data_IF_607018666289
#
_entry.id   IF_607018666289
#
_cell.length_a   1.000
_cell.length_b   1.000
_cell.length_c   1.000
_cell.angle_alpha   90.00
_cell.angle_beta   90.00
_cell.angle_gamma   90.00
#
_symmetry.space_group_name_H-M   'P 1'
#
loop_
_entity.id
_entity.type
_entity.pdbx_description
1 polymer ?
#
# COMPACT_ATOMS: atom_id res chain seq x y z
N UNK A 1 -16.55 19.49 -2.57
CA UNK A 1 -16.52 20.94 -1.90
C UNK A 1 -17.56 20.81 -0.97
N UNK A 2 -16.57 20.35 0.66
CA UNK A 2 -17.93 21.03 1.52
C UNK A 2 -17.71 21.96 2.50
N UNK A 3 -18.36 22.63 3.78
CA UNK A 3 -17.96 23.06 4.12
C UNK A 3 -17.96 22.47 5.96
N UNK A 4 -16.94 22.70 6.65
CA UNK A 4 -16.36 22.74 7.79
C UNK A 4 -17.81 22.80 8.33
N UNK A 5 -18.37 24.28 8.53
CA UNK A 5 -18.83 24.89 9.13
C UNK A 5 -20.19 25.47 8.73
N UNK A 6 -20.95 25.04 8.42
CA UNK A 6 -22.59 25.74 7.44
C UNK A 6 -23.08 26.90 8.40
N UNK A 7 -23.01 27.14 9.29
CA UNK A 7 -23.34 27.64 10.42
C UNK A 7 -22.46 28.93 10.02
N UNK A 8 -21.28 29.01 9.90
CA UNK A 8 -20.27 30.23 9.32
C UNK A 8 -21.15 31.45 8.17
N UNK A 9 -22.62 31.39 7.92
CA UNK A 9 -23.24 31.40 7.14
C UNK A 9 -23.85 32.17 7.40
N UNK A 10 -24.13 32.49 8.83
CA UNK A 10 -24.95 33.38 9.17
C UNK A 10 -24.52 34.14 9.94
N UNK A 11 -22.89 34.61 9.85
CA UNK A 11 -22.23 35.87 9.67
C UNK A 11 -22.53 36.96 8.62
N UNK A 12 -23.18 36.12 7.54
CA UNK A 12 -23.91 37.18 6.54
C UNK A 12 -25.07 37.93 6.87
N UNK A 13 -25.79 37.53 8.26
CA UNK A 13 -26.66 38.77 8.63
C UNK A 13 -25.98 40.03 9.08
N UNK A 14 -24.69 39.87 9.21
CA UNK A 14 -24.08 41.20 9.43
C UNK A 14 -24.04 42.13 8.27
N UNK A 15 -24.35 41.73 7.04
CA UNK A 15 -24.71 42.89 5.60
C UNK A 15 -26.36 43.45 5.80
N UNK A 16 -27.32 43.07 5.90
CA UNK A 16 -28.61 43.62 6.24
C UNK A 16 -28.43 44.75 7.28
N UNK A 17 -27.86 44.19 8.76
CA UNK A 17 -27.77 45.56 9.50
C UNK A 17 -26.33 46.28 9.37
N UNK A 18 -25.49 46.22 8.62
CA UNK A 18 -24.60 47.21 8.06
C UNK A 18 -25.03 48.36 7.32
N UNK A 19 -25.95 47.72 6.37
CA UNK A 19 -26.92 48.46 5.10
C UNK A 19 -28.13 49.09 6.16
N UNK A 20 -28.73 48.68 6.82
CA UNK A 20 -29.58 49.56 7.92
C UNK A 20 -29.03 50.58 8.41
N UNK A 21 -27.95 50.13 9.18
CA UNK A 21 -27.17 51.55 9.68
C UNK A 21 -26.50 52.65 9.02
N UNK A 22 -26.29 52.34 7.51
CA UNK A 22 -25.72 53.13 6.29
C UNK A 22 -27.03 53.87 5.96
N UNK A 23 -28.53 53.31 6.02
CA UNK A 23 -29.31 54.20 5.64
C UNK A 23 -30.05 55.27 6.79
N UNK A 24 -29.83 54.75 8.02
CA UNK A 24 -29.98 55.61 9.21
C UNK A 24 -28.74 56.54 9.53
N UNK A 25 -27.71 56.43 9.26
CA UNK A 25 -26.81 57.66 8.66
C UNK A 25 -27.63 58.75 8.57
N UNK A 26 -27.52 59.90 8.95
CA UNK A 26 -28.03 61.09 8.35
C UNK A 26 -27.09 62.09 7.48
N UNK A 27 -27.16 62.44 6.36
CA UNK A 27 -26.39 63.13 6.04
C UNK A 27 -26.35 64.80 6.10
N UNK A 28 -25.54 64.78 7.28
CA UNK A 28 -25.40 66.16 7.76
C UNK A 28 -25.49 67.31 7.00
N UNK A 29 -27.06 68.02 6.85
CA UNK A 29 -27.41 68.68 6.39
C UNK A 29 -25.97 70.21 6.99
N UNK A 30 -24.95 70.72 6.29
CA UNK A 30 -24.29 72.07 6.54
C UNK A 30 -25.52 73.08 6.60
N UNK A 31 -26.06 73.46 8.22
CA UNK A 31 -26.87 74.12 8.09
C UNK A 31 -26.14 75.87 8.01
N UNK A 32 -26.62 76.44 7.20
CA UNK A 32 -25.84 77.94 6.84
C UNK A 32 -25.85 78.93 7.21
N UNK A 33 -25.47 79.33 8.64
CA UNK A 33 -25.59 80.28 9.30
C UNK A 33 -25.97 81.72 8.55
N UNK A 34 -26.36 82.79 9.01
CA UNK A 34 -26.88 83.82 7.94
C UNK A 34 -25.74 84.50 7.30
N UNK A 35 -24.50 84.50 9.00
CA UNK A 35 -23.45 85.67 8.31
C UNK A 35 -22.57 85.49 7.79
N UNK A 36 -22.83 84.45 6.67
CA UNK A 36 -21.89 83.72 5.72
C UNK A 36 -22.09 83.69 4.34
N UNK A 37 -23.56 83.99 4.48
CA UNK A 37 -24.67 83.87 3.32
C UNK A 37 -24.32 84.93 1.74
N UNK A 38 -23.25 85.93 2.09
CA UNK A 38 -22.95 86.41 1.19
C UNK A 38 -21.66 86.20 0.10
N UNK A 39 -21.14 85.47 1.64
CA UNK A 39 -19.69 84.92 0.58
C UNK A 39 -19.58 83.52 0.15
N UNK A 40 -21.03 82.60 0.74
CA UNK A 40 -21.66 81.42 -0.11
C UNK A 40 -22.29 81.61 -1.36
N UNK A 41 -22.71 82.66 -1.38
CA UNK A 41 -23.36 83.08 -3.21
C UNK A 41 -22.31 83.54 -4.67
N UNK A 42 -21.18 84.21 -3.68
CA UNK A 42 -19.87 84.13 -4.66
C UNK A 42 -19.27 82.36 -4.94
N UNK A 43 -19.02 81.77 -3.88
CA UNK A 43 -18.42 79.93 -4.29
C UNK A 43 -19.67 79.47 -4.82
N UNK A 44 -21.00 79.67 -4.93
CA UNK A 44 -21.82 78.99 -5.71
C UNK A 44 -21.51 78.96 -7.28
N UNK A 45 -20.93 79.63 -7.68
CA UNK A 45 -20.66 79.97 -9.18
C UNK A 45 -19.30 79.33 -9.64
N UNK A 46 -18.80 79.02 -8.65
CA UNK A 46 -17.48 78.11 -8.86
C UNK A 46 -17.34 76.60 -8.32
N UNK A 47 -18.48 76.10 -7.91
CA UNK A 47 -18.88 75.05 -7.90
C UNK A 47 -19.09 73.65 -9.00
N UNK A 48 -18.26 73.58 -9.62
CA UNK A 48 -18.80 72.16 -10.35
C UNK A 48 -18.83 70.96 -9.47
N UNK A 49 -20.25 70.30 -10.10
CA UNK A 49 -20.72 69.06 -8.91
C UNK A 49 -19.87 68.08 -8.81
N UNK A 50 -19.04 67.85 -8.24
CA UNK A 50 -17.81 66.12 -8.68
C UNK A 50 -19.28 65.35 -8.55
N UNK A 51 -19.38 64.62 -9.46
CA UNK A 51 -20.03 63.19 -9.05
C UNK A 51 -18.86 62.23 -8.47
N UNK A 52 -17.60 62.74 -7.87
CA UNK A 52 -16.88 61.51 -7.25
C UNK A 52 -17.42 61.22 -6.09
N UNK A 53 -18.18 62.54 -4.90
CA UNK A 53 -18.56 61.82 -4.45
C UNK A 53 -19.22 61.39 -3.66
N UNK A 54 -20.32 60.78 -4.83
CA UNK A 54 -21.12 59.78 -4.69
C UNK A 54 -20.69 58.74 -4.56
N UNK A 55 -19.65 58.25 -5.32
CA UNK A 55 -18.97 57.26 -5.69
C UNK A 55 -18.20 56.47 -4.31
N UNK A 56 -17.55 57.62 -4.03
CA UNK A 56 -16.39 57.48 -2.59
C UNK A 56 -17.48 56.73 -1.07
N UNK A 57 -18.48 57.12 -1.19
CA UNK A 57 -19.16 56.88 -0.14
C UNK A 57 -20.09 55.01 -0.15
N UNK A 58 -19.90 55.04 -1.70
CA UNK A 58 -20.51 53.64 -1.99
C UNK A 58 -19.04 52.67 -1.80
N UNK A 59 -18.09 52.98 -2.62
CA UNK A 59 -16.97 52.13 -2.17
C UNK A 59 -16.33 51.75 -0.98
N UNK A 60 -17.19 52.30 0.46
CA UNK A 60 -16.65 52.14 1.72
C UNK A 60 -17.19 50.92 1.73
N UNK A 61 -18.83 51.24 1.91
CA UNK A 61 -19.84 50.12 1.67
C UNK A 61 -19.70 48.77 1.20
N UNK A 62 -18.98 48.76 -0.02
CA UNK A 62 -18.73 47.88 -1.25
C UNK A 62 -17.71 47.13 -0.52
N UNK A 63 -16.27 47.89 0.16
CA UNK A 63 -15.49 47.37 0.78
C UNK A 63 -15.53 46.62 2.13
N UNK A 64 -16.64 47.27 3.05
CA UNK A 64 -17.06 46.14 4.43
C UNK A 64 -17.55 45.23 3.80
N UNK A 65 -18.65 45.14 2.46
CA UNK A 65 -19.53 43.96 2.48
C UNK A 65 -18.49 42.66 1.81
N UNK A 66 -17.33 43.11 0.84
CA UNK A 66 -16.44 42.47 0.53
C UNK A 66 -15.70 41.43 2.19
N UNK A 67 -15.14 42.83 2.93
CA UNK A 67 -14.41 41.95 4.13
C UNK A 67 -15.34 41.24 4.68
N UNK A 68 -16.96 41.33 4.88
CA UNK A 68 -18.09 40.72 6.01
C UNK A 68 -18.06 39.49 5.09
N UNK A 69 -17.88 39.24 3.84
CA UNK A 69 -18.30 38.22 2.98
C UNK A 69 -17.00 37.08 2.73
N UNK A 70 -15.82 37.72 2.64
CA UNK A 70 -14.56 36.86 3.15
C UNK A 70 -14.25 36.26 4.45
N UNK A 71 -14.93 36.77 5.62
CA UNK A 71 -14.58 36.60 6.79
C UNK A 71 -15.72 35.73 7.02
N UNK A 72 -16.92 35.49 6.94
CA UNK A 72 -17.97 34.52 6.96
C UNK A 72 -17.30 33.35 5.86
N UNK A 73 -16.65 33.67 4.80
CA UNK A 73 -16.37 32.55 3.76
C UNK A 73 -14.94 31.77 4.30
N UNK A 74 -13.65 32.44 4.87
CA UNK A 74 -13.00 32.11 5.84
C UNK A 74 -13.22 31.14 6.85
N UNK A 75 -14.54 31.80 7.58
CA UNK A 75 -14.93 31.14 8.94
C UNK A 75 -15.79 29.53 8.79
N UNK A 76 -16.52 29.68 7.50
CA UNK A 76 -16.92 28.58 6.86
C UNK A 76 -15.73 27.40 6.60
N UNK A 77 -14.54 27.97 6.58
CA UNK A 77 -13.75 26.65 6.40
C UNK A 77 -14.01 25.84 4.98
N UNK A 78 -14.21 26.15 3.79
CA UNK A 78 -14.19 25.58 2.78
C UNK A 78 -13.28 24.59 2.84
N UNK A 79 -13.65 23.32 2.60
CA UNK A 79 -12.81 22.28 2.41
C UNK A 79 -13.34 21.29 1.20
N UNK A 80 -11.90 21.66 0.03
CA UNK A 80 -11.56 20.89 -1.06
C UNK A 80 -11.43 19.63 -1.27
N UNK A 81 -12.39 18.71 -0.80
CA UNK A 81 -12.35 17.55 -0.84
C UNK A 81 -12.32 16.98 -2.04
N UNK A 82 -10.67 16.51 -2.22
CA UNK A 82 -10.13 15.96 -4.10
C UNK A 82 -10.89 15.16 -3.82
N UNK A 83 -11.84 14.83 -5.19
CA UNK A 83 -12.68 13.31 -5.50
C UNK A 83 -11.42 11.97 -5.84
N UNK A 84 -11.20 11.79 -4.65
CA UNK A 84 -9.97 11.02 -5.19
C UNK A 84 -8.95 10.64 -3.37
N UNK A 85 -9.94 9.97 -2.30
CA UNK A 85 -9.33 9.34 -1.33
C UNK A 85 -8.07 8.45 -1.95
N UNK A 86 -6.82 9.45 -1.31
CA UNK A 86 -5.72 8.76 -1.45
C UNK A 86 -5.81 7.42 -0.38
N UNK A 87 -5.72 6.08 -0.91
CA UNK A 87 -6.25 4.92 -0.49
C UNK A 87 -4.22 5.12 0.44
N UNK A 88 -4.53 4.43 1.79
CA UNK A 88 -3.63 3.41 2.48
C UNK A 88 -3.45 2.35 2.08
N UNK A 89 -2.91 1.77 1.46
CA UNK A 89 -2.15 0.60 1.12
C UNK A 89 -1.01 -0.57 1.91
N UNK A 90 -1.40 -1.41 2.42
CA UNK A 90 -0.34 -2.28 3.13
C UNK A 90 -0.21 -3.54 2.43
N UNK A 91 0.58 -3.79 1.61
CA UNK A 91 1.09 -4.88 1.11
C UNK A 91 1.40 -5.36 2.47
N UNK A 92 1.56 -7.03 2.35
CA UNK A 92 2.32 -8.18 3.09
C UNK A 92 2.71 -9.00 1.74
N UNK A 93 3.93 -8.80 1.78
CA UNK A 93 4.91 -9.81 0.57
C UNK A 93 5.38 -11.25 1.64
N UNK A 94 5.08 -12.66 1.39
CA UNK A 94 5.76 -13.47 1.62
C UNK A 94 6.89 -13.42 1.40
N UNK A 95 8.11 -14.22 1.71
CA UNK A 95 9.65 -13.85 1.58
C UNK A 95 9.88 -15.69 1.86
N UNK A 96 9.52 -16.62 2.33
CA UNK A 96 9.41 -17.87 2.49
C UNK A 96 10.05 -18.78 1.48
N UNK A 97 10.76 -19.65 1.93
CA UNK A 97 11.67 -20.35 1.19
C UNK A 97 10.77 -21.10 0.26
N UNK A 98 9.63 -21.40 0.13
CA UNK A 98 8.77 -21.76 -0.88
C UNK A 98 8.36 -20.89 -2.21
N UNK A 99 8.72 -19.42 -1.42
CA UNK A 99 8.20 -18.62 -2.14
C UNK A 99 9.52 -18.77 -3.20
N UNK A 100 10.55 -19.22 -3.49
CA UNK A 100 11.88 -19.73 -4.16
C UNK A 100 11.59 -20.19 -5.35
N UNK A 101 10.40 -21.40 -5.10
CA UNK A 101 9.70 -22.08 -6.23
C UNK A 101 9.36 -21.53 -7.40
N UNK A 102 10.41 -21.85 -8.73
CA UNK A 102 9.53 -21.88 -9.95
C UNK A 102 8.95 -22.48 -10.66
N UNK A 103 7.72 -22.40 -11.20
CA UNK A 103 6.36 -22.81 -11.58
C UNK A 103 6.94 -23.22 -13.04
N UNK A 104 6.74 -24.89 -12.92
CA UNK A 104 7.12 -25.10 -14.31
C UNK A 104 6.38 -24.84 -15.58
N UNK A 105 4.54 -25.30 -15.42
CA UNK A 105 3.46 -25.38 -16.13
C UNK A 105 2.86 -24.19 -16.58
N UNK A 106 2.68 -23.03 -15.45
CA UNK A 106 2.03 -21.70 -15.70
C UNK A 106 2.91 -20.27 -16.06
N UNK A 107 4.26 -20.78 -16.30
CA UNK A 107 5.06 -19.31 -16.63
C UNK A 107 5.83 -19.67 -17.83
N UNK A 108 5.36 -18.62 -18.59
CA UNK A 108 6.10 -18.60 -19.97
C UNK A 108 7.24 -17.25 -19.84
N UNK A 109 7.16 -16.74 -18.68
CA UNK A 109 8.61 -15.95 -18.53
C UNK A 109 9.28 -16.67 -17.70
N UNK A 110 9.25 -18.02 -16.94
CA UNK A 110 10.16 -18.59 -16.07
C UNK A 110 10.23 -17.66 -14.67
N UNK A 111 9.00 -17.46 -13.85
CA UNK A 111 9.73 -16.60 -12.78
C UNK A 111 9.26 -16.94 -11.63
N UNK A 112 10.14 -17.30 -10.23
CA UNK A 112 9.96 -17.28 -9.15
C UNK A 112 8.35 -16.68 -8.36
N UNK A 113 8.09 -17.52 -7.68
CA UNK A 113 6.36 -17.42 -6.95
C UNK A 113 6.71 -16.02 -6.33
N UNK A 114 8.17 -15.86 -5.56
CA UNK A 114 8.16 -14.32 -5.36
C UNK A 114 8.20 -13.43 -6.15
N UNK A 115 8.74 -13.32 -7.11
CA UNK A 115 9.23 -12.84 -8.52
C UNK A 115 7.36 -12.17 -8.96
N UNK A 116 6.66 -13.44 -9.50
CA UNK A 116 4.95 -12.93 -9.78
C UNK A 116 4.31 -12.03 -8.41
N UNK A 117 4.69 -12.41 -7.25
CA UNK A 117 3.99 -11.19 -6.28
C UNK A 117 4.34 -10.13 -6.50
N UNK A 118 5.72 -9.68 -6.76
CA UNK A 118 6.74 -8.40 -6.96
C UNK A 118 5.89 -8.08 -7.69
N UNK A 119 5.50 -8.40 -9.20
CA UNK A 119 4.74 -8.00 -10.58
C UNK A 119 3.42 -7.62 -10.24
N UNK A 120 3.08 -8.15 -9.70
CA UNK A 120 1.08 -8.36 -8.93
C UNK A 120 1.30 -7.21 -7.87
N UNK A 121 1.91 -6.91 -7.12
CA UNK A 121 2.38 -5.65 -5.88
C UNK A 121 1.95 -4.49 -6.93
N UNK A 122 3.17 -4.39 -7.89
CA UNK A 122 3.80 -3.72 -8.61
C UNK A 122 2.50 -3.70 -9.45
N UNK A 123 1.67 -4.25 -10.39
CA UNK A 123 0.26 -3.94 -11.20
C UNK A 123 -0.35 -2.87 -10.33
N UNK A 124 -0.74 -3.30 -9.24
CA UNK A 124 -1.88 -3.11 -8.19
C UNK A 124 -1.33 -2.04 -7.77
N UNK A 125 -0.17 -1.68 -6.96
CA UNK A 125 0.23 -0.07 -6.88
C UNK A 125 0.31 0.90 -7.67
N UNK A 126 0.69 0.28 -9.25
CA UNK A 126 0.15 0.99 -10.27
C UNK A 126 -0.77 1.56 -10.52
N UNK A 127 -1.83 0.99 -10.65
CA UNK A 127 -3.90 1.17 -10.42
C UNK A 127 -4.16 1.82 -9.62
N UNK A 128 -3.40 2.07 -8.38
CA UNK A 128 -3.69 2.74 -7.56
C UNK A 128 -3.92 4.36 -7.36
N UNK A 129 -4.59 4.76 -6.54
CA UNK A 129 -5.15 6.21 -7.03
C UNK A 129 -4.32 7.28 -6.54
N UNK A 130 -3.96 8.87 -7.53
CA UNK A 130 -2.92 9.41 -7.00
C UNK A 130 -3.54 9.86 -5.29
N UNK A 131 -1.93 10.06 -5.04
CA UNK A 131 -2.18 10.31 -3.77
C UNK A 131 -2.05 9.30 -2.60
N UNK A 132 -1.94 7.67 -3.03
CA UNK A 132 -2.12 6.75 -2.22
C UNK A 132 -0.89 6.67 -1.33
N UNK A 133 -0.81 6.30 -0.45
CA UNK A 133 0.14 5.84 0.45
C UNK A 133 0.44 4.02 0.57
N UNK A 134 1.69 4.06 0.28
CA UNK A 134 2.34 2.53 0.43
C UNK A 134 2.78 2.35 1.72
N UNK A 135 2.59 1.27 2.25
CA UNK A 135 3.67 0.14 3.24
C UNK A 135 3.99 -0.86 2.76
N UNK A 136 4.94 -1.29 2.67
CA UNK A 136 5.76 -3.20 2.46
C UNK A 136 5.91 -3.54 3.44
N UNK A 137 5.27 -4.68 3.98
CA UNK A 137 5.69 -5.37 4.75
C UNK A 137 6.28 -7.25 4.61
N UNK A 138 7.78 -7.23 4.52
CA UNK A 138 8.29 -8.42 4.18
C UNK A 138 7.87 -9.71 5.30
N UNK A 139 7.35 -10.22 4.85
CA UNK A 139 7.29 -11.89 6.11
C UNK A 139 8.08 -12.60 5.34
N UNK A 140 8.89 -12.97 6.63
CA UNK A 140 9.91 -14.66 6.67
C UNK A 140 9.38 -14.93 8.00
N UNK A 141 10.43 -14.91 8.84
CA UNK A 141 9.81 -15.71 10.14
C UNK A 141 8.86 -15.14 10.97
N UNK A 142 9.60 -13.46 10.70
CA UNK A 142 8.52 -12.58 11.55
C UNK A 142 8.14 -11.50 10.32
N UNK A 143 6.92 -10.71 10.72
CA UNK A 143 7.01 -9.56 9.70
C UNK A 143 7.63 -8.47 9.80
N UNK A 144 8.59 -8.18 9.02
CA UNK A 144 9.67 -6.30 8.88
C UNK A 144 8.77 -5.71 8.17
N UNK A 145 8.53 -4.36 8.38
CA UNK A 145 8.33 -3.33 7.59
C UNK A 145 9.61 -2.68 7.01
N UNK A 146 9.55 -3.07 5.89
CA UNK A 146 10.49 -2.40 5.27
C UNK A 146 10.65 -0.63 4.25
N UNK A 147 8.88 -0.73 4.18
CA UNK A 147 8.86 1.36 4.18
C UNK A 147 7.45 1.11 4.58
N UNK A 148 7.28 2.24 4.93
CA UNK A 148 6.14 2.64 6.08
C UNK A 148 5.66 4.05 4.99
N UNK A 149 4.47 4.19 4.53
CA UNK A 149 3.51 5.48 4.56
C UNK A 149 4.20 5.97 3.24
N UNK A 150 4.71 5.65 2.28
CA UNK A 150 5.29 6.38 0.77
C UNK A 150 4.71 6.43 0.18
N UNK A 151 4.86 8.18 -0.38
CA UNK A 151 3.53 8.35 -1.31
C UNK A 151 4.02 8.52 -2.67
N UNK A 152 5.24 8.26 -2.92
CA UNK A 152 5.73 8.16 -4.30
C UNK A 152 6.19 6.29 -4.88
N UNK A 153 5.68 6.16 -5.64
CA UNK A 153 5.32 5.21 -6.57
C UNK A 153 6.86 4.63 -6.94
N UNK A 154 7.64 5.38 -7.31
CA UNK A 154 9.73 5.54 -7.89
C UNK A 154 9.65 5.18 -7.04
N UNK A 155 9.46 5.50 -4.95
CA UNK A 155 10.50 5.10 -4.23
C UNK A 155 9.89 3.76 -3.64
N UNK A 156 8.77 3.49 -3.50
CA UNK A 156 7.90 2.27 -3.85
C UNK A 156 8.57 1.25 -4.07
N UNK A 157 8.62 1.51 -5.71
CA UNK A 157 9.17 0.18 -6.61
C UNK A 157 10.86 -0.21 -6.04
N UNK A 158 11.54 1.17 -5.56
CA UNK A 158 12.96 0.73 -5.18
C UNK A 158 12.81 0.37 -3.73
N UNK A 159 11.68 -0.05 -2.98
CA UNK A 159 11.55 -1.22 -2.09
C UNK A 159 11.43 -2.12 -1.91
N UNK A 160 10.63 -1.87 -2.81
CA UNK A 160 9.51 -3.78 -3.63
C UNK A 160 11.46 -4.45 -4.06
N UNK A 161 11.62 -4.18 -4.99
CA UNK A 161 12.94 -4.12 -5.37
C UNK A 161 14.14 -4.79 -4.71
N UNK A 162 14.56 -3.70 -3.34
CA UNK A 162 15.51 -4.42 -2.58
C UNK A 162 14.75 -5.45 -1.26
N UNK A 163 13.45 -6.00 -1.51
CA UNK A 163 13.62 -7.03 -1.06
C UNK A 163 14.03 -8.16 -1.19
N UNK A 164 14.17 -9.67 -0.73
CA UNK A 164 14.99 -10.61 -1.02
C UNK A 164 13.97 -11.92 -0.52
N UNK A 165 13.75 -13.28 -1.65
CA UNK A 165 13.23 -14.46 -0.41
C UNK A 165 14.92 -14.63 0.25
N UNK A 166 13.87 -15.08 1.75
CA UNK A 166 14.51 -15.65 2.95
C UNK A 166 14.79 -17.25 2.40
N UNK A 167 15.37 -18.21 3.13
CA UNK A 167 15.48 -19.74 3.52
C UNK A 167 14.56 -19.67 4.53
N UNK A 168 13.88 -19.24 5.03
CA UNK A 168 12.89 -19.65 6.35
C UNK A 168 11.80 -19.77 6.17
N UNK A 169 10.86 -20.51 6.86
CA UNK A 169 9.63 -20.79 6.71
C UNK A 169 8.44 -19.53 7.33
N UNK A 170 7.40 -19.55 6.87
CA UNK A 170 6.90 -17.90 7.09
C UNK A 170 5.73 -18.17 8.26
N UNK A 171 5.44 -17.52 9.37
CA UNK A 171 4.96 -17.62 9.80
C UNK A 171 3.54 -16.52 9.78
N UNK A 172 2.31 -17.08 8.67
CA UNK A 172 1.48 -16.55 8.19
C UNK A 172 0.49 -15.53 9.46
N UNK A 173 0.60 -16.40 10.57
CA UNK A 173 -0.73 -15.91 11.41
C UNK A 173 -0.24 -14.93 12.06
N UNK A 174 1.02 -14.57 12.52
CA UNK A 174 1.67 -13.18 12.36
C UNK A 174 1.59 -11.85 11.97
N UNK A 175 1.44 -12.57 10.63
CA UNK A 175 1.28 -12.04 9.75
C UNK A 175 -0.11 -10.51 9.20
N UNK A 176 -1.03 -11.75 9.26
CA UNK A 176 -2.69 -11.87 9.33
C UNK A 176 -3.09 -11.08 10.72
N UNK A 177 -2.27 -10.98 11.88
CA UNK A 177 -2.80 -10.54 12.54
C UNK A 177 -1.95 -8.80 12.54
N UNK A 178 -1.03 -8.24 12.01
CA UNK A 178 -0.12 -7.64 11.55
C UNK A 178 -1.40 -6.75 10.94
N UNK A 179 -1.79 -7.22 9.49
CA UNK A 179 -2.46 -6.90 8.94
C UNK A 179 -3.69 -6.07 8.92
N UNK A 180 -4.52 -6.80 9.98
CA UNK A 180 -5.45 -6.64 10.73
C UNK A 180 -5.31 -5.16 11.48
N UNK A 181 -4.29 -5.51 12.35
CA UNK A 181 -4.05 -4.25 13.39
C UNK A 181 -3.89 -3.00 12.47
N UNK A 182 -2.85 -2.79 11.20
CA UNK A 182 -2.88 -1.65 10.39
C UNK A 182 -4.52 -1.54 10.02
N UNK A 183 -5.12 -2.19 9.71
CA UNK A 183 -6.45 -1.75 9.01
C UNK A 183 -7.47 -1.06 9.95
N UNK A 184 -7.24 -1.66 11.38
CA UNK A 184 -8.21 -0.96 12.57
C UNK A 184 -7.68 0.17 13.12
N UNK A 185 -6.20 0.28 13.21
CA UNK A 185 -5.75 1.37 14.35
C UNK A 185 -4.88 1.98 13.33
N UNK A 186 -4.71 1.92 12.37
CA UNK A 186 -3.36 2.90 11.54
C UNK A 186 -4.47 3.38 10.27
N UNK A 187 -5.25 3.40 9.86
CA UNK A 187 -6.33 3.84 8.89
C UNK A 187 -5.74 3.65 7.93
N UNK A 188 -5.20 1.99 7.52
CA UNK A 188 -5.13 1.37 6.35
C UNK A 188 -6.29 1.30 5.56
N UNK A 189 -6.84 1.32 4.06
CA UNK A 189 -8.47 0.90 3.74
C UNK A 189 -7.91 -0.05 2.94
N UNK A 190 -7.12 -0.79 2.13
CA UNK A 190 -6.74 -2.12 1.57
C UNK A 190 -5.41 -2.48 2.00
N UNK A 191 -6.13 -3.80 2.50
CA UNK A 191 -4.81 -4.71 2.94
C UNK A 191 -4.21 -5.88 1.79
N UNK A 192 -3.18 -6.34 1.17
CA UNK A 192 -2.98 -7.14 0.55
C UNK A 192 -1.95 -8.66 0.94
N UNK A 193 -2.26 -9.34 1.09
CA UNK A 193 -1.55 -10.47 1.33
C UNK A 193 -1.17 -11.07 0.16
N UNK A 194 0.78 -11.26 -0.52
CA UNK A 194 1.12 -12.30 -1.89
C UNK A 194 1.82 -13.35 -0.47
N UNK A 195 1.01 -14.53 -1.42
CA UNK A 195 1.29 -16.06 -0.63
C UNK A 195 1.35 -17.26 -1.17
N UNK A 196 1.98 -18.34 -1.21
CA UNK A 196 1.58 -19.62 -1.59
C UNK A 196 0.97 -20.54 -1.16
N UNK A 197 0.84 -20.21 0.19
CA UNK A 197 0.10 -20.78 1.00
C UNK A 197 -1.45 -20.67 1.10
N UNK A 198 -2.30 -21.73 0.86
CA UNK A 198 -3.83 -22.09 0.41
C UNK A 198 -4.17 -21.15 2.43
N UNK A 199 -4.84 -20.14 2.20
CA UNK A 199 -5.74 -20.13 3.47
C UNK A 199 -7.16 -19.92 2.98
N UNK A 200 -7.93 -20.59 4.16
CA UNK A 200 -9.40 -20.07 4.22
C UNK A 200 -9.60 -18.67 4.26
N UNK A 201 -10.53 -18.55 3.45
CA UNK A 201 -11.15 -16.85 3.34
C UNK A 201 -11.67 -16.57 4.48
N UNK A 202 -12.11 -17.63 5.52
CA UNK A 202 -12.85 -17.16 6.56
C UNK A 202 -11.53 -16.10 7.45
N UNK A 203 -10.41 -16.73 7.76
CA UNK A 203 -9.32 -16.08 8.42
C UNK A 203 -8.93 -14.73 7.73
N UNK A 204 -8.85 -14.30 6.61
CA UNK A 204 -8.77 -13.47 6.01
C UNK A 204 -9.92 -11.70 5.75
N UNK A 205 -10.56 -11.83 6.93
CA UNK A 205 -11.30 -10.55 7.26
C UNK A 205 -10.79 -8.72 6.53
N UNK A 206 -11.02 -8.39 5.56
CA UNK A 206 -10.65 -7.09 5.02
C UNK A 206 -8.81 -7.54 4.39
N UNK A 207 -8.56 -8.56 4.48
CA UNK A 207 -7.37 -8.46 3.46
C UNK A 207 -7.68 -9.44 2.13
N UNK A 208 -7.17 -8.65 1.31
CA UNK A 208 -7.02 -9.49 -0.14
C UNK A 208 -6.26 -10.06 -0.15
N UNK A 209 -6.12 -11.89 -0.62
CA UNK A 209 -5.36 -13.00 -0.92
C UNK A 209 -4.60 -12.26 -1.93
N UNK A 210 -3.69 -12.38 -2.85
CA UNK A 210 -2.82 -12.55 -4.10
C UNK A 210 -2.00 -14.23 -3.73
N UNK A 211 -2.87 -15.06 -4.54
CA UNK A 211 -2.38 -16.04 -4.58
C UNK A 211 -1.55 -16.49 -5.54
N UNK A 212 -0.16 -17.00 -5.21
CA UNK A 212 0.93 -17.11 -6.25
C UNK A 212 0.81 -18.84 -6.19
N UNK A 213 0.23 -19.54 -5.53
CA UNK A 213 0.14 -21.01 -5.81
C UNK A 213 -0.03 -21.35 -6.85
N UNK A 214 0.80 -21.63 -7.61
CA UNK A 214 0.83 -22.76 -8.67
C UNK A 214 0.12 -24.20 -8.47
N UNK A 215 -0.95 -24.83 -9.34
CA UNK A 215 -0.99 -26.19 -8.90
C UNK A 215 0.20 -27.25 -8.89
N UNK A 216 1.47 -26.56 -9.11
CA UNK A 216 2.71 -27.69 -9.40
C UNK A 216 2.93 -28.26 -7.81
N UNK A 217 3.73 -29.40 -8.04
CA UNK A 217 3.94 -30.51 -7.27
C UNK A 217 5.29 -30.06 -6.51
N UNK A 218 5.08 -30.13 -5.27
CA UNK A 218 6.05 -29.42 -4.48
C UNK A 218 6.48 -30.53 -3.35
N UNK A 219 7.93 -30.96 -3.60
CA UNK A 219 8.79 -31.92 -3.02
C UNK A 219 9.71 -31.24 -2.04
N UNK A 220 10.27 -31.58 -0.69
CA UNK A 220 11.51 -31.76 -0.19
C UNK A 220 11.91 -32.89 0.36
N UNK A 221 13.65 -32.73 0.58
CA UNK A 221 14.00 -33.62 1.39
C UNK A 221 14.39 -33.08 2.56
N UNK A 222 13.39 -33.07 3.66
CA UNK A 222 13.92 -32.75 4.96
C UNK A 222 15.03 -33.12 5.57
N UNK A 223 15.33 -34.19 5.09
CA UNK A 223 16.67 -35.02 5.80
C UNK A 223 17.53 -35.84 5.13
N UNK A 224 18.96 -35.61 5.40
CA UNK A 224 19.53 -36.69 4.58
C UNK A 224 20.57 -36.81 5.29
N UNK A 225 21.22 -38.32 5.54
CA UNK A 225 21.84 -38.76 5.99
C UNK A 225 22.98 -39.99 5.41
N UNK A 226 24.23 -40.00 4.89
CA UNK A 226 24.87 -41.50 4.75
C UNK A 226 25.80 -42.27 5.92
N UNK A 227 25.95 -43.27 5.52
CA UNK A 227 27.21 -44.25 6.30
C UNK A 227 27.94 -44.68 5.17
N UNK A 228 29.05 -44.59 5.48
CA UNK A 228 30.39 -45.32 4.11
C UNK A 228 31.05 -46.52 5.05
N UNK A 229 31.10 -47.69 5.20
CA UNK A 229 31.84 -48.62 5.84
C UNK A 229 32.10 -50.09 4.97
N UNK A 230 32.92 -50.56 4.94
CA UNK A 230 33.63 -51.84 4.00
C UNK A 230 32.94 -52.09 2.28
N UNK A 231 33.30 -50.67 1.74
CA UNK A 231 32.92 -50.64 0.47
C UNK A 231 31.78 -50.46 0.06
N UNK A 232 30.81 -50.76 0.95
CA UNK A 232 29.04 -49.96 1.01
C UNK A 232 28.58 -49.03 1.44
N UNK A 233 27.79 -48.29 1.04
CA UNK A 233 27.19 -46.88 1.01
C UNK A 233 25.82 -47.00 1.83
N UNK A 234 25.11 -46.98 3.11
CA UNK A 234 24.29 -46.51 3.43
C UNK A 234 23.20 -45.08 3.63
N UNK A 235 21.89 -45.01 2.52
CA UNK A 235 21.80 -43.67 2.71
C UNK A 235 20.49 -43.35 2.92
N UNK A 236 19.99 -43.04 3.93
CA UNK A 236 18.76 -42.54 4.54
C UNK A 236 18.29 -41.28 4.44
N UNK A 237 17.32 -40.85 3.61
CA UNK A 237 16.88 -39.61 3.03
C UNK A 237 15.53 -39.96 3.87
N UNK A 238 14.99 -37.88 4.29
CA UNK A 238 13.27 -38.46 3.82
C UNK A 238 12.88 -37.57 2.44
N UNK A 239 11.69 -37.62 2.08
CA UNK A 239 11.08 -37.29 0.92
C UNK A 239 9.36 -36.84 1.42
N UNK A 240 9.09 -35.40 1.35
CA UNK A 240 8.21 -34.89 1.55
C UNK A 240 7.17 -34.64 0.66
N UNK A 241 6.16 -34.58 -0.20
CA UNK A 241 5.13 -34.15 -0.72
C UNK A 241 4.42 -33.19 -0.04
N UNK A 242 4.27 -31.79 -1.02
CA UNK A 242 3.19 -31.00 -0.07
C UNK A 242 1.65 -30.88 -0.99
N UNK A 243 1.44 -30.70 -1.95
CA UNK A 243 0.39 -30.80 -3.03
C UNK A 243 -0.39 -32.39 -3.23
N UNK A 244 0.43 -33.26 -3.28
CA UNK A 244 -0.22 -34.42 -3.47
C UNK A 244 0.34 -36.15 -3.63
N UNK A 245 -0.61 -37.07 -3.54
CA UNK A 245 0.03 -38.35 -3.59
C UNK A 245 1.19 -38.53 -4.85
N UNK A 246 2.22 -39.05 -4.99
CA UNK A 246 2.90 -38.60 -5.97
C UNK A 246 4.29 -39.55 -5.90
N UNK A 247 4.73 -40.51 -7.02
CA UNK A 247 6.09 -41.31 -7.08
C UNK A 247 6.96 -40.09 -7.96
N UNK A 248 8.37 -39.92 -7.15
CA UNK A 248 8.98 -38.90 -7.81
C UNK A 248 10.38 -40.09 -7.98
N UNK A 249 10.82 -39.50 -9.12
CA UNK A 249 12.10 -40.06 -9.91
C UNK A 249 13.63 -39.40 -9.07
N UNK A 250 14.23 -39.70 -8.82
CA UNK A 250 15.42 -39.01 -8.33
C UNK A 250 16.88 -40.11 -8.34
N UNK A 251 18.51 -39.11 -8.82
CA UNK A 251 19.56 -39.65 -9.19
C UNK A 251 20.46 -39.59 -7.66
N UNK A 252 21.43 -40.92 -7.47
CA UNK A 252 21.76 -40.83 -6.85
C UNK A 252 23.44 -40.84 -7.41
N UNK A 253 24.40 -39.64 -6.95
CA UNK A 253 25.85 -39.24 -7.80
C UNK A 253 26.78 -39.73 -6.70
N UNK A 254 27.81 -40.38 -7.00
CA UNK A 254 28.96 -40.55 -6.09
C UNK A 254 30.11 -40.15 -6.99
N UNK A 255 30.80 -38.95 -6.52
CA UNK A 255 31.94 -38.40 -7.05
C UNK A 255 31.76 -38.29 -8.65
N UNK A 256 30.52 -37.17 -8.98
CA UNK A 256 29.77 -37.37 -10.31
C UNK A 256 29.74 -38.75 -10.87
N UNK A 257 29.83 -39.58 -10.57
CA UNK A 257 29.12 -40.55 -11.20
C UNK A 257 27.62 -41.30 -10.42
N UNK A 258 26.85 -41.53 -11.45
CA UNK A 258 25.64 -42.09 -11.01
C UNK A 258 26.10 -43.94 -10.40
N UNK A 259 25.31 -43.81 -9.54
CA UNK A 259 25.32 -45.30 -8.58
C UNK A 259 24.75 -46.64 -9.54
N UNK A 260 23.90 -46.23 -9.40
CA UNK A 260 22.89 -46.96 -10.95
C UNK A 260 23.15 -47.22 -12.27
N UNK A 261 24.44 -47.04 -12.76
CA UNK A 261 24.78 -47.21 -14.05
C UNK A 261 23.85 -45.94 -15.12
N UNK A 262 22.92 -45.34 -14.17
CA UNK A 262 21.90 -43.91 -15.46
C UNK A 262 20.95 -44.53 -15.18
N UNK A 263 20.39 -45.07 -13.94
CA UNK A 263 19.25 -45.92 -13.71
C UNK A 263 18.71 -44.75 -12.48
N UNK A 264 17.31 -44.30 -12.46
CA UNK A 264 17.04 -43.67 -11.47
C UNK A 264 16.05 -44.37 -10.27
N UNK A 265 16.22 -43.89 -9.20
CA UNK A 265 15.65 -44.34 -8.00
C UNK A 265 14.16 -43.87 -7.90
N UNK A 266 12.94 -44.29 -7.52
CA UNK A 266 11.92 -44.31 -7.01
C UNK A 266 11.20 -44.43 -5.88
N UNK A 267 10.38 -43.06 -5.53
CA UNK A 267 9.85 -43.56 -3.94
C UNK A 267 8.54 -42.55 -4.16
N UNK A 268 7.80 -43.29 -3.66
CA UNK A 268 5.95 -43.13 -3.91
C UNK A 268 5.99 -41.80 -2.30
N UNK A 269 5.53 -40.72 -2.66
CA UNK A 269 5.28 -40.07 -1.46
C UNK A 269 3.96 -39.47 -1.39
N UNK A 270 3.50 -39.52 0.00
CA UNK A 270 2.24 -39.19 0.56
C UNK A 270 2.36 -37.35 0.82
N UNK A 271 1.40 -36.94 0.67
CA UNK A 271 0.62 -35.57 0.85
C UNK A 271 1.05 -35.20 2.48
N UNK A 272 1.80 -34.07 2.88
CA UNK A 272 2.05 -34.03 3.52
C UNK A 272 2.90 -34.49 4.93
N UNK A 273 3.34 -36.28 4.68
CA UNK A 273 3.99 -37.10 5.53
C UNK A 273 5.12 -37.28 4.97
N UNK A 274 6.57 -37.05 5.85
CA UNK A 274 7.50 -37.46 5.46
C UNK A 274 8.11 -38.71 5.44
N UNK A 275 8.04 -39.40 3.91
CA UNK A 275 8.28 -40.92 3.85
C UNK A 275 9.77 -41.18 4.08
N UNK A 276 10.13 -41.90 4.42
CA UNK A 276 11.27 -42.41 4.64
C UNK A 276 12.16 -43.52 3.73
N UNK A 277 12.98 -43.07 3.27
CA UNK A 277 13.89 -43.86 2.20
C UNK A 277 14.77 -44.06 2.31
N UNK A 278 15.26 -46.07 2.52
CA UNK A 278 16.66 -46.61 2.64
C UNK A 278 17.31 -47.37 1.94
N UNK A 279 18.51 -46.93 1.46
CA UNK A 279 18.84 -47.92 0.76
C UNK A 279 20.62 -48.29 0.79
N UNK A 280 20.70 -49.44 0.79
CA UNK A 280 22.55 -49.70 0.70
C UNK A 280 22.63 -50.01 -0.61
N UNK A 281 23.65 -49.24 -0.93
CA UNK A 281 24.09 -49.38 -2.39
C UNK A 281 26.02 -50.05 -2.17
N UNK A 282 25.89 -51.26 -2.95
CA UNK A 282 27.44 -51.22 -2.57
C UNK A 282 28.05 -50.56 -4.15
N UNK A 283 29.36 -50.34 -3.31
CA UNK A 283 30.33 -48.75 -4.14
C UNK A 283 31.25 -49.61 -4.44
N UNK A 284 31.66 -50.83 -3.75
CA UNK A 284 33.41 -51.72 -4.17
C UNK A 284 33.72 -51.33 -5.23
N UNK A 285 32.54 -51.77 -6.28
CA UNK A 285 33.11 -51.22 -8.00
C UNK A 285 33.57 -49.82 -8.58
N UNK A 286 33.85 -48.78 -7.81
CA UNK A 286 33.19 -48.06 -8.07
C UNK A 286 34.58 -47.25 -8.04
N UNK A 287 35.91 -47.84 -7.40
CA UNK A 287 36.75 -47.60 -7.61
C UNK A 287 37.11 -46.91 -5.75
N UNK A 288 37.88 -46.07 -5.49
CA UNK A 288 38.39 -45.32 -4.18
C UNK A 288 37.89 -44.16 -4.54
N UNK A 289 36.69 -44.07 -3.26
CA UNK A 289 35.86 -43.08 -3.57
C UNK A 289 36.53 -42.29 -2.11
N UNK A 290 37.11 -41.09 -2.85
CA UNK A 290 36.95 -39.78 -1.53
C UNK A 290 35.82 -39.60 -1.63
N UNK A 291 35.34 -39.36 -0.19
CA UNK A 291 34.01 -38.94 0.24
C UNK A 291 34.11 -37.41 0.51
#
# INVERSE_FOLDING_TARGET
MSFANPWAFLALLAIPLLIIIYIIKNKYREDTDPSTYLWELSRKFLKRKNPISRIEHLINLIVQIVCIFCMSFALASPTFTLKGKADNIVFVLDTSASMNLIPQEDNEKGLSRFEQGVEEIRKIASDAKRGSLFTLVSLSDTPEFVCTKVSSLDQFNLYLDSVKASSAASDLSSAIALAQKMYTEEGANLCYLATDQKIEENRLENISLIDVSSSDINYAIPSLSYTYGGGKLSFNAQFISYESDQQIRFYIYVNEKPVSGGGYFTCDLKKGEATPYEKELDISEMGDVDI
#
